data_IF_822005333303
#
_entry.id   IF_822005333303
#
_cell.length_a   1.000
_cell.length_b   1.000
_cell.length_c   1.000
_cell.angle_alpha   90.00
_cell.angle_beta   90.00
_cell.angle_gamma   90.00
#
_symmetry.space_group_name_H-M   'P 1'
#
loop_
_entity.id
_entity.type
_entity.pdbx_description
1 polymer ?
#
# COMPACT_ATOMS: atom_id res chain seq x y z
N UNK A 1 40.65 3.44 13.97
CA UNK A 1 40.18 1.95 13.68
C UNK A 1 38.90 1.69 13.80
N UNK A 2 37.39 1.98 12.67
CA UNK A 2 36.70 2.04 12.71
C UNK A 2 36.24 0.31 13.62
N UNK A 3 35.89 -0.65 14.44
CA UNK A 3 35.87 -1.73 14.95
C UNK A 3 34.95 -1.95 13.96
N UNK A 4 34.89 -2.79 13.08
CA UNK A 4 33.86 -3.78 12.06
C UNK A 4 33.26 -4.52 13.43
N UNK A 5 32.33 -4.63 14.15
CA UNK A 5 31.79 -4.91 14.89
C UNK A 5 31.20 -6.56 14.18
N UNK A 6 30.91 -7.80 14.20
CA UNK A 6 30.56 -8.52 13.61
C UNK A 6 28.82 -8.49 13.67
N UNK A 7 28.34 -8.55 12.35
CA UNK A 7 26.53 -8.24 12.51
C UNK A 7 26.46 -9.49 13.75
N UNK A 8 25.15 -8.62 14.22
CA UNK A 8 24.40 -9.83 15.57
C UNK A 8 23.89 -11.21 14.43
N UNK A 9 23.83 -12.57 15.18
CA UNK A 9 23.08 -13.30 14.30
C UNK A 9 22.01 -12.86 13.36
N UNK A 10 21.30 -12.13 13.80
CA UNK A 10 19.52 -12.08 13.01
C UNK A 10 20.22 -11.00 12.22
N UNK A 11 20.78 -9.85 11.88
CA UNK A 11 21.31 -9.55 10.77
C UNK A 11 22.31 -10.15 9.79
N UNK A 12 23.18 -10.99 10.51
CA UNK A 12 24.09 -12.24 9.94
C UNK A 12 22.54 -13.24 8.86
N UNK A 13 21.69 -13.41 9.68
CA UNK A 13 20.82 -14.63 8.93
C UNK A 13 20.23 -13.72 7.72
N UNK A 14 19.39 -12.86 7.90
CA UNK A 14 19.07 -11.80 6.70
C UNK A 14 19.95 -11.84 5.94
N UNK A 15 21.35 -11.40 6.47
CA UNK A 15 22.74 -11.36 5.01
C UNK A 15 22.62 -12.79 3.94
N UNK A 16 22.41 -13.97 4.65
CA UNK A 16 21.93 -15.39 3.90
C UNK A 16 20.82 -15.47 3.66
N UNK A 17 19.93 -14.97 4.05
CA UNK A 17 18.60 -15.24 3.36
C UNK A 17 18.59 -14.65 2.00
N UNK A 18 19.21 -13.41 1.54
CA UNK A 18 19.60 -12.33 0.64
C UNK A 18 20.58 -13.34 -0.58
N UNK A 19 21.69 -13.70 0.24
CA UNK A 19 22.48 -14.53 -0.47
C UNK A 19 22.00 -15.87 -1.14
N UNK A 20 21.26 -16.31 -0.32
CA UNK A 20 20.80 -17.71 -0.83
C UNK A 20 19.61 -17.63 -1.75
N UNK A 21 19.26 -16.59 -1.73
CA UNK A 21 17.99 -16.80 -2.65
C UNK A 21 19.05 -15.89 -4.25
N UNK A 22 19.81 -15.20 -4.21
CA UNK A 22 21.11 -14.92 -5.52
C UNK A 22 21.44 -15.84 -5.84
N UNK A 23 21.68 -17.16 -5.34
CA UNK A 23 22.11 -18.60 -5.75
C UNK A 23 20.87 -19.23 -5.96
N UNK A 24 19.52 -18.74 -6.28
CA UNK A 24 18.51 -19.90 -6.52
C UNK A 24 18.12 -20.72 -4.83
N UNK A 25 18.72 -20.64 -4.17
CA UNK A 25 18.83 -21.64 -2.77
C UNK A 25 18.08 -21.48 -1.51
N UNK A 26 16.92 -20.33 -1.54
CA UNK A 26 16.36 -19.62 -1.09
C UNK A 26 15.00 -20.60 0.02
N UNK A 27 14.86 -20.76 1.19
CA UNK A 27 13.51 -21.58 1.49
C UNK A 27 13.14 -20.54 2.07
N UNK A 28 11.72 -20.42 1.67
CA UNK A 28 10.51 -19.52 1.56
C UNK A 28 10.14 -19.21 3.58
N UNK A 29 9.86 -20.62 3.89
CA UNK A 29 9.26 -20.68 4.87
C UNK A 29 10.57 -20.13 6.13
N UNK A 30 11.71 -20.38 6.13
CA UNK A 30 12.95 -20.34 6.90
C UNK A 30 12.95 -18.44 6.74
N UNK A 31 12.44 -18.00 5.72
CA UNK A 31 13.03 -16.63 5.16
C UNK A 31 11.83 -15.67 5.95
N UNK A 32 10.55 -16.47 6.22
CA UNK A 32 9.53 -15.79 7.27
C UNK A 32 9.67 -16.27 8.30
N UNK A 33 10.21 -16.85 8.87
CA UNK A 33 10.68 -17.14 10.23
C UNK A 33 11.49 -15.92 10.58
N UNK A 34 12.38 -15.86 9.61
CA UNK A 34 13.60 -14.54 9.62
C UNK A 34 13.23 -13.30 9.40
N UNK A 35 12.31 -13.06 8.94
CA UNK A 35 11.50 -11.52 8.89
C UNK A 35 10.63 -11.44 10.01
N UNK A 36 9.49 -12.22 10.51
CA UNK A 36 8.91 -13.01 11.61
C UNK A 36 10.37 -12.10 12.71
N UNK A 37 11.04 -12.88 12.70
CA UNK A 37 12.12 -12.26 14.46
C UNK A 37 12.46 -10.83 14.50
N UNK A 38 12.72 -10.33 12.67
CA UNK A 38 13.03 -9.10 12.19
C UNK A 38 11.61 -8.21 13.45
N UNK A 39 10.47 -8.65 12.90
CA UNK A 39 9.31 -7.60 13.81
C UNK A 39 8.90 -7.73 14.99
N UNK A 40 9.54 -8.70 15.32
CA UNK A 40 8.95 -9.19 16.77
C UNK A 40 10.35 -8.15 17.45
N UNK A 41 11.01 -7.85 17.35
CA UNK A 41 12.25 -7.54 17.70
C UNK A 41 12.36 -5.36 17.08
N UNK A 42 10.95 -5.03 16.80
CA UNK A 42 10.93 -3.79 16.37
C UNK A 42 11.84 -3.34 15.28
N UNK A 43 12.25 -3.99 14.55
CA UNK A 43 13.42 -3.50 13.23
C UNK A 43 13.16 -3.62 12.34
N UNK A 44 11.85 -2.87 12.04
CA UNK A 44 11.16 -2.92 10.56
C UNK A 44 11.91 -2.05 9.97
N UNK A 45 12.82 -1.02 10.47
CA UNK A 45 12.95 -0.15 9.29
C UNK A 45 14.74 -0.60 8.99
N UNK A 46 15.14 -1.31 9.95
CA UNK A 46 16.45 -2.22 9.17
C UNK A 46 15.99 -3.07 8.01
N UNK A 47 14.75 -3.85 7.84
CA UNK A 47 14.19 -4.23 6.54
C UNK A 47 14.19 -3.34 5.42
N UNK A 48 13.64 -1.91 5.40
CA UNK A 48 12.89 -1.15 5.13
C UNK A 48 14.02 -0.88 4.24
N UNK A 49 15.48 -0.32 4.99
CA UNK A 49 16.64 0.13 4.85
C UNK A 49 17.45 -0.42 3.95
N UNK A 50 17.20 -2.23 4.27
CA UNK A 50 17.91 -3.34 3.20
C UNK A 50 17.17 -3.24 2.24
N UNK A 51 15.94 -3.35 1.61
CA UNK A 51 14.90 -3.32 1.07
C UNK A 51 15.35 -2.12 -0.34
N UNK A 52 15.38 -1.06 0.45
CA UNK A 52 15.75 0.39 -0.55
C UNK A 52 17.48 0.24 -1.62
N UNK A 53 17.96 -0.62 -1.21
CA UNK A 53 19.65 -0.79 -1.33
C UNK A 53 19.51 -1.80 -2.27
N UNK A 54 18.39 -2.54 -2.57
CA UNK A 54 18.27 -3.98 -3.33
C UNK A 54 17.86 -3.31 -4.77
N UNK A 55 17.75 -4.28 -5.67
CA UNK A 55 17.73 -4.15 -6.69
C UNK A 55 16.11 -4.47 -7.41
N UNK A 56 15.13 -4.06 -8.12
CA UNK A 56 13.93 -4.24 -8.14
C UNK A 56 13.61 -5.78 -8.06
N UNK A 57 13.84 -6.37 -8.60
CA UNK A 57 13.44 -8.07 -8.22
C UNK A 57 13.41 -8.82 -7.13
N UNK A 58 14.92 -8.18 -6.37
CA UNK A 58 15.14 -8.66 -4.83
C UNK A 58 14.20 -7.52 -3.92
N UNK A 59 14.61 -6.76 -4.65
CA UNK A 59 13.35 -5.99 -2.92
C UNK A 59 11.71 -6.36 -3.40
N UNK A 60 11.12 -6.42 -4.61
CA UNK A 60 9.98 -6.55 -4.51
C UNK A 60 9.62 -8.36 -4.11
N UNK A 61 10.71 -9.41 -4.39
CA UNK A 61 10.71 -11.00 -3.64
C UNK A 61 10.95 -10.48 -1.87
N UNK A 62 11.46 -9.82 -1.63
CA UNK A 62 11.57 -9.47 -0.28
C UNK A 62 10.80 -9.00 0.13
N UNK A 63 10.37 -7.95 0.04
CA UNK A 63 8.77 -7.36 0.04
C UNK A 63 7.65 -8.37 0.04
N UNK A 64 7.40 -9.31 -0.70
CA UNK A 64 6.68 -10.30 -0.57
C UNK A 64 6.79 -11.14 0.23
N UNK A 65 7.76 -11.88 0.62
CA UNK A 65 7.88 -12.69 1.87
C UNK A 65 7.54 -11.66 3.45
N UNK A 66 7.99 -10.38 3.08
CA UNK A 66 7.50 -9.56 4.90
C UNK A 66 6.24 -9.24 4.57
N UNK A 67 5.47 -9.28 3.42
CA UNK A 67 4.18 -8.59 3.60
C UNK A 67 3.44 -9.72 4.52
N UNK A 68 3.76 -10.88 4.03
CA UNK A 68 3.73 -12.50 4.54
C UNK A 68 3.89 -12.49 6.11
N UNK A 69 4.94 -12.79 6.10
CA UNK A 69 5.69 -12.43 7.46
C UNK A 69 4.73 -11.42 8.58
N UNK A 70 4.10 -10.33 8.02
CA UNK A 70 3.53 -9.54 8.92
C UNK A 70 2.21 -9.74 8.87
N UNK A 71 1.50 -10.65 8.25
CA UNK A 71 0.17 -10.69 8.12
C UNK A 71 -0.13 -12.31 8.46
N UNK A 72 0.29 -12.86 8.16
CA UNK A 72 0.43 -14.67 8.15
C UNK A 72 1.41 -14.74 9.69
N UNK A 73 0.26 -15.77 10.66
CA UNK A 73 1.21 -16.91 11.74
C UNK A 73 0.88 -17.88 12.19
N UNK A 74 1.54 -19.07 11.99
CA UNK A 74 1.25 -20.81 11.97
C UNK A 74 1.05 -20.78 13.47
N UNK A 75 -0.34 -21.12 13.54
CA UNK A 75 -1.39 -21.53 14.82
C UNK A 75 -0.71 -22.91 15.68
N UNK A 76 -0.02 -22.73 16.52
CA UNK A 76 0.29 -24.10 17.34
C UNK A 76 -0.76 -25.35 17.69
N UNK A 77 -0.66 -26.20 16.49
CA UNK A 77 -1.81 -27.38 16.90
C UNK A 77 -1.08 -28.79 17.29
N UNK A 78 -2.11 -29.34 17.24
CA UNK A 78 -1.89 -30.93 18.00
C UNK A 78 -0.56 -31.14 16.72
N UNK A 79 0.63 -31.78 17.09
CA UNK A 79 1.46 -32.14 15.96
C UNK A 79 1.12 -33.43 15.09
N UNK A 80 0.08 -34.20 15.21
CA UNK A 80 -0.41 -34.41 14.21
C UNK A 80 -1.65 -33.94 13.36
N UNK A 81 -2.10 -32.76 13.45
CA UNK A 81 -3.04 -31.73 12.91
C UNK A 81 -1.80 -31.10 11.57
N UNK A 82 -3.22 -31.01 10.67
CA UNK A 82 -2.13 -30.01 9.29
C UNK A 82 -2.00 -28.65 10.24
N UNK A 83 -1.29 -27.63 9.90
CA UNK A 83 -0.57 -26.57 10.20
C UNK A 83 -2.33 -25.88 9.52
N UNK A 84 -2.18 -24.64 10.69
CA UNK A 84 -3.11 -23.84 10.33
C UNK A 84 -2.99 -22.40 10.58
N UNK A 85 -3.18 -21.71 9.68
CA UNK A 85 -2.79 -20.19 9.89
C UNK A 85 -3.89 -19.45 10.17
N UNK A 86 -3.45 -18.19 10.75
CA UNK A 86 -3.88 -16.75 11.37
C UNK A 86 -3.63 -15.98 9.98
N UNK A 87 -4.48 -15.23 8.90
CA UNK A 87 -3.91 -14.55 8.10
C UNK A 87 -4.94 -13.47 7.97
N UNK A 88 -4.14 -12.30 7.80
CA UNK A 88 -4.55 -10.84 8.51
C UNK A 88 -4.80 -10.63 6.58
N UNK A 89 -6.24 -10.45 5.61
CA UNK A 89 -6.03 -9.75 4.39
C UNK A 89 -6.58 -7.95 4.37
N UNK A 90 -6.55 -7.24 3.36
CA UNK A 90 -7.24 -6.32 2.73
C UNK A 90 -8.14 -6.64 1.74
N UNK A 91 -9.13 -6.02 1.61
CA UNK A 91 -9.96 -5.81 -0.08
C UNK A 91 -10.14 -4.63 -0.20
N UNK A 92 -9.77 -3.36 -1.20
CA UNK A 92 -9.63 -2.44 -2.29
C UNK A 92 -11.12 -2.17 -2.16
N UNK A 93 -11.42 -1.50 -1.98
CA UNK A 93 -12.97 -0.78 -2.55
C UNK A 93 -13.01 0.87 -2.60
N UNK A 94 -13.88 0.58 -3.69
CA UNK A 94 -13.85 2.08 -4.46
C UNK A 94 -15.06 3.03 -3.45
N UNK A 95 -14.87 4.43 -3.28
CA UNK A 95 -15.18 4.91 -2.21
C UNK A 95 -16.55 6.10 -3.64
N UNK A 96 -17.81 6.36 -3.17
CA UNK A 96 -17.91 7.68 -4.21
C UNK A 96 -17.29 9.16 -4.03
N UNK A 97 -17.76 9.71 -5.26
CA UNK A 97 -17.22 11.30 -5.08
C UNK A 97 -18.07 11.82 -4.40
N UNK A 98 -17.99 12.53 -3.54
CA UNK A 98 -18.28 13.29 -2.18
C UNK A 98 -19.08 12.94 -0.94
N UNK A 99 -18.07 12.16 -0.17
CA UNK A 99 -18.23 11.56 1.36
C UNK A 99 -18.70 12.48 1.77
N UNK A 100 -19.74 12.26 2.72
CA UNK A 100 -20.23 13.06 3.70
C UNK A 100 -18.90 13.09 5.14
N UNK A 101 -19.22 14.13 5.61
CA UNK A 101 -18.51 14.43 7.11
C UNK A 101 -19.52 14.48 8.46
N UNK A 102 -19.24 13.94 9.19
CA UNK A 102 -18.21 13.15 9.21
C UNK A 102 -18.87 11.88 8.51
N UNK A 103 -17.56 10.82 8.13
CA UNK A 103 -16.90 9.79 7.22
C UNK A 103 -18.39 8.27 8.32
N UNK A 104 -18.89 7.65 7.46
CA UNK A 104 -19.71 6.74 7.72
C UNK A 104 -19.62 5.05 7.38
N UNK A 105 -18.01 4.84 7.31
CA UNK A 105 -17.12 3.96 6.81
C UNK A 105 -18.01 3.14 7.71
N UNK A 106 -18.59 1.93 7.94
CA UNK A 106 -19.27 1.20 8.91
C UNK A 106 -20.14 -0.33 8.05
N UNK A 107 -19.23 -1.11 8.66
CA UNK A 107 -20.18 -2.35 8.02
C UNK A 107 -20.59 -3.32 8.93
N UNK A 108 -21.29 -4.45 9.16
CA UNK A 108 -21.84 -5.49 10.09
C UNK A 108 -20.37 -6.31 10.05
N UNK A 109 -20.21 -6.68 10.83
CA UNK A 109 -18.66 -7.95 10.87
C UNK A 109 -18.86 -9.25 10.46
N UNK A 110 -20.26 -9.56 11.32
CA UNK A 110 -21.20 -10.83 10.94
C UNK A 110 -21.48 -11.39 9.81
N UNK A 111 -22.24 -10.34 9.12
CA UNK A 111 -22.87 -9.98 7.55
C UNK A 111 -21.98 -10.14 6.59
N UNK A 112 -20.72 -9.47 6.85
CA UNK A 112 -19.64 -9.02 5.78
C UNK A 112 -18.75 -10.76 5.92
N UNK A 113 -18.43 -11.15 7.36
CA UNK A 113 -17.58 -12.41 7.04
C UNK A 113 -18.64 -13.66 6.33
N UNK A 114 -20.14 -13.59 6.61
CA UNK A 114 -20.72 -14.49 5.50
C UNK A 114 -20.99 -14.13 4.30
N UNK A 115 -20.51 -13.26 3.77
CA UNK A 115 -20.18 -12.49 2.09
C UNK A 115 -18.27 -13.01 1.95
N UNK A 116 -17.96 -12.81 2.77
CA UNK A 116 -16.65 -12.75 2.35
C UNK A 116 -16.12 -14.79 2.25
N UNK A 117 -16.67 -15.50 2.85
CA UNK A 117 -16.32 -16.72 3.11
C UNK A 117 -17.16 -17.70 2.36
N UNK A 118 -18.18 -16.79 1.14
CA UNK A 118 -19.09 -17.56 0.38
C UNK A 118 -18.50 -17.36 -0.73
N UNK A 119 -18.33 -15.56 -0.91
CA UNK A 119 -17.62 -14.87 -2.60
C UNK A 119 -15.98 -15.02 -2.53
N UNK A 120 -15.29 -15.21 -1.31
CA UNK A 120 -14.33 -15.51 -1.70
C UNK A 120 -13.29 -17.56 -2.22
N UNK A 121 -14.74 -18.08 -1.55
CA UNK A 121 -14.68 -19.53 -2.03
C UNK A 121 -13.96 -20.00 -1.09
N UNK A 122 -13.96 -19.50 0.48
CA UNK A 122 -12.52 -20.40 1.46
C UNK A 122 -12.89 -21.15 2.06
N UNK A 123 -12.13 -22.29 2.58
CA UNK A 123 -12.45 -24.05 2.61
C UNK A 123 -13.19 -24.03 3.94
N UNK A 124 -14.27 -24.81 4.27
CA UNK A 124 -14.58 -25.73 5.40
C UNK A 124 -13.68 -25.60 6.46
N UNK A 125 -14.20 -24.81 7.83
CA UNK A 125 -13.17 -24.54 8.87
C UNK A 125 -12.57 -23.68 8.87
N UNK A 126 -12.51 -22.53 8.30
CA UNK A 126 -12.27 -21.36 8.34
C UNK A 126 -12.70 -20.32 8.59
N UNK A 127 -12.44 -19.72 9.44
CA UNK A 127 -13.31 -18.29 10.39
C UNK A 127 -13.44 -17.28 9.90
N UNK A 128 -13.76 -16.40 9.43
CA UNK A 128 -13.67 -15.12 8.75
C UNK A 128 -13.69 -13.81 9.59
N UNK A 129 -13.34 -12.88 10.49
CA UNK A 129 -13.46 -11.80 11.34
C UNK A 129 -13.11 -10.58 10.40
N UNK A 130 -14.21 -10.00 10.28
CA UNK A 130 -14.04 -8.15 9.50
C UNK A 130 -14.14 -7.24 10.73
N UNK A 131 -12.96 -6.59 10.26
CA UNK A 131 -13.04 -5.40 10.81
C UNK A 131 -14.31 -4.19 11.00
N UNK A 132 -14.82 -4.06 11.83
CA UNK A 132 -16.08 -2.86 11.51
C UNK A 132 -16.13 -1.61 11.25
N UNK A 133 -15.06 -0.99 10.67
CA UNK A 133 -15.17 0.13 9.95
C UNK A 133 -14.08 -0.27 8.56
N UNK A 134 -14.35 0.37 7.73
CA UNK A 134 -13.61 0.33 6.58
C UNK A 134 -12.01 1.60 7.07
N UNK A 135 -10.99 0.88 6.51
CA UNK A 135 -10.35 2.08 7.50
C UNK A 135 -10.27 2.75 5.59
N UNK A 136 -9.26 3.59 5.85
CA UNK A 136 -9.07 4.99 4.42
C UNK A 136 -7.57 4.98 4.56
N UNK A 137 -6.91 5.18 3.08
CA UNK A 137 -5.37 5.59 3.29
C UNK A 137 -4.82 5.89 4.04
N UNK A 138 -5.51 7.21 4.19
CA UNK A 138 -4.79 8.13 5.98
C UNK A 138 -4.84 7.72 6.62
N UNK A 139 -5.68 6.48 6.90
CA UNK A 139 -5.53 5.69 8.21
C UNK A 139 -4.62 4.72 8.42
N UNK A 140 -4.74 4.00 7.49
CA UNK A 140 -3.89 3.25 7.36
C UNK A 140 -2.60 3.18 6.92
N UNK A 141 -1.92 4.53 6.42
CA UNK A 141 -0.59 5.05 6.39
C UNK A 141 -0.23 5.31 7.82
N UNK A 142 -1.32 4.79 9.20
CA UNK A 142 -0.20 5.37 10.51
C UNK A 142 -0.22 4.05 10.98
N UNK A 143 -0.18 2.83 10.06
CA UNK A 143 0.15 1.00 10.42
C UNK A 143 1.51 1.09 10.29
N UNK A 144 1.85 0.21 10.83
CA UNK A 144 3.22 -0.68 10.60
C UNK A 144 3.29 -2.09 10.61
N UNK A 145 4.57 -2.44 9.98
CA UNK A 145 4.65 -3.63 9.54
C UNK A 145 4.83 -4.84 10.80
N UNK A 146 5.60 -3.64 11.84
CA UNK A 146 5.13 -4.15 13.92
C UNK A 146 3.84 -4.62 14.01
N UNK A 147 3.37 -3.38 14.19
CA UNK A 147 1.70 -3.41 14.40
C UNK A 147 1.08 -4.58 13.68
N UNK A 148 1.12 -4.65 12.40
CA UNK A 148 0.12 -5.62 11.34
C UNK A 148 0.25 -7.31 12.06
N UNK A 149 2.04 -7.68 12.15
CA UNK A 149 2.16 -8.61 13.42
C UNK A 149 1.66 -8.90 14.43
N UNK A 150 2.34 -8.05 15.02
CA UNK A 150 1.34 -8.39 16.89
C UNK A 150 -0.40 -8.07 16.79
N UNK A 151 -0.51 -7.86 15.80
CA UNK A 151 -2.03 -8.03 15.69
C UNK A 151 -2.38 -9.63 15.86
N UNK A 152 -1.51 -9.59 14.62
CA UNK A 152 -1.87 -11.10 13.68
C UNK A 152 -1.55 -12.23 14.88
N UNK A 153 -0.21 -12.06 15.44
CA UNK A 153 0.22 -12.82 16.58
C UNK A 153 -0.61 -13.08 17.69
N UNK A 154 -1.27 -11.86 18.05
CA UNK A 154 -2.31 -11.99 19.41
C UNK A 154 -3.25 -12.77 19.23
N UNK A 155 -3.77 -12.53 17.48
CA UNK A 155 -5.20 -13.06 17.10
C UNK A 155 -4.86 -14.56 17.08
N UNK A 156 -3.67 -15.21 16.82
CA UNK A 156 -3.23 -16.43 16.92
C UNK A 156 -3.23 -17.17 18.20
N UNK A 157 -2.66 -16.54 19.14
CA UNK A 157 -2.85 -16.70 20.50
C UNK A 157 -4.40 -16.47 21.08
N UNK A 158 -5.33 -16.42 20.47
CA UNK A 158 -6.59 -16.26 21.29
C UNK A 158 -6.83 -14.96 22.20
N UNK A 159 -6.33 -13.82 22.02
CA UNK A 159 -5.53 -12.99 23.06
C UNK A 159 -7.54 -11.95 22.20
N UNK A 160 -7.48 -10.88 23.39
CA UNK A 160 -8.14 -10.07 23.52
C UNK A 160 -8.12 -8.87 22.02
N UNK A 161 -9.01 -9.28 21.31
CA UNK A 161 -9.00 -7.99 19.66
C UNK A 161 -9.46 -6.93 20.47
N UNK A 162 -8.33 -5.92 19.98
CA UNK A 162 -8.19 -4.45 19.79
C UNK A 162 -8.47 -4.13 17.82
N UNK A 163 -9.47 -3.21 17.92
CA UNK A 163 -9.52 -2.59 16.43
C UNK A 163 -8.11 -1.80 15.94
N UNK A 164 -7.60 -2.32 15.21
CA UNK A 164 -6.77 -1.68 14.19
C UNK A 164 -6.60 -0.25 14.62
N UNK A 165 -7.88 0.32 14.01
CA UNK A 165 -7.81 1.92 14.05
C UNK A 165 -8.64 2.82 15.24
N UNK A 166 -8.27 3.69 16.12
CA UNK A 166 -9.14 3.76 17.08
C UNK A 166 -10.29 4.96 16.31
N UNK A 167 -9.67 5.79 15.42
CA UNK A 167 -10.22 6.76 14.41
C UNK A 167 -9.99 6.57 12.65
N UNK A 168 -11.23 7.38 12.21
CA UNK A 168 -10.80 7.62 10.79
C UNK A 168 -9.71 9.09 10.20
N UNK A 169 -9.24 8.64 9.43
CA UNK A 169 -8.22 9.99 8.78
C UNK A 169 -9.52 10.19 7.35
N UNK A 170 -9.43 11.59 7.03
CA UNK A 170 -10.51 12.05 5.89
C UNK A 170 -9.36 10.96 4.52
N UNK A 171 -9.98 10.33 3.43
CA UNK A 171 -9.43 9.35 3.01
C UNK A 171 -9.11 10.56 1.78
N UNK A 172 -7.44 10.44 1.23
CA UNK A 172 -6.98 11.00 0.37
C UNK A 172 -7.01 10.60 -1.21
N UNK A 173 -7.22 9.59 -1.27
CA UNK A 173 -8.22 8.50 -2.62
C UNK A 173 -9.38 8.21 -2.36
N UNK A 174 -10.23 8.20 -3.45
CA UNK A 174 -11.10 7.62 -3.30
C UNK A 174 -11.29 6.17 -3.09
N UNK A 175 -10.39 5.94 -2.51
CA UNK A 175 -10.51 4.46 -1.91
C UNK A 175 -10.41 4.09 -0.32
N UNK A 176 -11.14 2.80 0.15
CA UNK A 176 -11.42 2.44 1.41
C UNK A 176 -11.17 0.70 1.36
N UNK A 177 -10.52 0.32 2.80
CA UNK A 177 -9.76 -1.24 2.45
C UNK A 177 -10.55 -1.51 3.88
N UNK A 178 -11.48 -2.51 3.26
CA UNK A 178 -11.86 -3.91 4.15
C UNK A 178 -10.60 -4.74 4.80
N UNK A 179 -10.26 -4.45 5.99
CA UNK A 179 -9.06 -5.25 6.79
C UNK A 179 -10.63 -6.65 7.47
N UNK A 180 -9.80 -7.86 7.19
CA UNK A 180 -10.40 -9.26 7.45
C UNK A 180 -9.64 -10.03 8.00
N UNK A 181 -9.60 -11.15 8.95
CA UNK A 181 -8.76 -12.11 9.27
C UNK A 181 -9.25 -13.53 8.33
N UNK A 182 -8.46 -14.41 8.66
CA UNK A 182 -8.88 -15.79 8.37
C UNK A 182 -8.11 -16.81 9.19
N UNK A 183 -8.69 -17.89 9.90
CA UNK A 183 -8.18 -17.97 10.95
C UNK A 183 -8.69 -19.31 10.79
N UNK A 184 -7.80 -20.51 10.89
CA UNK A 184 -7.68 -21.97 10.59
C UNK A 184 -7.82 -21.81 9.16
N UNK A 185 -7.26 -21.50 8.36
CA UNK A 185 -6.81 -21.57 6.34
C UNK A 185 -5.75 -22.59 6.91
N UNK A 186 -5.82 -23.87 6.10
CA UNK A 186 -5.00 -25.13 5.92
C UNK A 186 -4.04 -24.22 4.98
N UNK A 187 -3.70 -23.10 4.98
CA UNK A 187 -2.66 -22.43 4.07
C UNK A 187 -2.83 -21.41 4.10
N UNK A 188 -1.28 -20.25 3.81
CA UNK A 188 -1.40 -18.72 4.54
C UNK A 188 -1.79 -17.96 3.06
N UNK A 189 -1.82 -18.45 2.15
CA UNK A 189 -1.79 -18.02 0.94
C UNK A 189 -3.18 -17.40 0.68
N UNK A 190 -3.90 -16.18 -0.03
CA UNK A 190 -4.81 -15.51 -0.42
C UNK A 190 -4.96 -16.48 -1.19
N UNK A 191 -6.66 -16.11 -1.61
CA UNK A 191 -7.43 -16.25 -3.09
C UNK A 191 -6.84 -15.47 -4.28
N UNK A 192 -6.38 -16.44 -5.18
CA UNK A 192 -5.18 -15.35 -6.26
C UNK A 192 -6.20 -14.61 -7.29
N UNK A 193 -7.33 -15.15 -7.21
CA UNK A 193 -8.64 -14.60 -7.88
C UNK A 193 -9.77 -14.13 -7.52
N UNK A 194 -11.00 -13.50 -8.28
CA UNK A 194 -12.07 -13.33 -7.95
C UNK A 194 -13.12 -13.44 -9.03
N UNK A 195 -14.08 -14.59 -9.21
CA UNK A 195 -14.76 -14.23 -10.50
C UNK A 195 -15.69 -13.11 -10.63
N UNK A 196 -15.90 -12.24 -11.82
CA UNK A 196 -17.41 -11.73 -12.17
C UNK A 196 -18.37 -11.88 -11.05
N UNK A 197 -19.40 -12.97 -11.12
CA UNK A 197 -20.03 -13.43 -10.64
C UNK A 197 -20.01 -12.77 -8.73
N UNK A 198 -18.60 -13.59 -8.43
CA UNK A 198 -18.46 -13.35 -6.69
C UNK A 198 -18.24 -11.61 -7.02
N UNK A 199 -17.38 -11.44 -7.58
CA UNK A 199 -16.81 -9.18 -7.29
C UNK A 199 -17.94 -9.11 -7.30
N UNK A 200 -19.15 -9.05 -8.06
CA UNK A 200 -20.34 -8.61 -8.40
C UNK A 200 -21.32 -8.46 -7.19
N UNK A 201 -21.32 -9.89 -6.46
CA UNK A 201 -22.25 -10.02 -5.30
C UNK A 201 -21.52 -9.61 -3.84
N UNK A 202 -20.31 -9.53 -4.07
CA UNK A 202 -19.71 -9.08 -2.68
C UNK A 202 -19.52 -7.46 -2.43
N UNK A 203 -19.88 -6.66 -3.92
CA UNK A 203 -19.64 -5.35 -3.58
C UNK A 203 -20.80 -5.25 -3.16
N UNK A 204 -22.02 -5.68 -4.08
CA UNK A 204 -23.15 -5.30 -3.79
C UNK A 204 -23.61 -5.59 -2.72
N UNK A 205 -23.28 -6.70 -1.62
CA UNK A 205 -23.51 -7.37 -0.16
C UNK A 205 -23.14 -5.50 0.55
N UNK A 206 -21.48 -5.58 0.26
CA UNK A 206 -20.83 -4.43 0.88
C UNK A 206 -21.50 -2.61 1.05
N UNK A 207 -22.18 -2.61 -0.07
CA UNK A 207 -22.59 -1.42 -0.70
C UNK A 207 -24.21 -1.10 0.12
N UNK A 208 -24.63 -2.64 0.05
CA UNK A 208 -25.95 -2.31 0.84
C UNK A 208 -25.25 -2.40 2.24
N UNK A 209 -24.53 -2.44 3.09
CA UNK A 209 -24.20 -2.10 4.36
C UNK A 209 -23.95 -0.46 4.42
N UNK A 210 -23.08 0.02 3.64
CA UNK A 210 -22.02 0.95 3.70
C UNK A 210 -22.27 2.04 2.07
N UNK A 211 -23.50 2.84 2.60
CA UNK A 211 -23.97 3.44 1.53
C UNK A 211 -22.57 4.55 0.39
N UNK A 212 -21.48 4.38 1.17
CA UNK A 212 -20.34 5.28 0.85
C UNK A 212 -19.49 4.68 -0.41
N UNK A 213 -19.76 3.33 -0.35
CA UNK A 213 -19.11 2.62 -1.04
C UNK A 213 -19.83 3.31 -2.55
N UNK A 214 -18.78 3.12 -3.80
CA UNK A 214 -19.36 3.09 -5.35
C UNK A 214 -19.53 2.15 -5.60
N UNK A 215 -20.84 1.77 -6.47
CA UNK A 215 -21.30 0.29 -7.04
C UNK A 215 -20.06 0.17 -8.39
N UNK A 216 -19.06 0.38 -8.63
CA UNK A 216 -17.97 -0.19 -9.50
C UNK A 216 -17.28 -1.48 -9.15
N UNK A 217 -17.60 -2.76 -9.51
CA UNK A 217 -17.45 -4.18 -9.34
C UNK A 217 -15.98 -4.29 -9.75
N UNK A 218 -16.18 -3.69 -11.03
CA UNK A 218 -14.59 -3.95 -11.98
C UNK A 218 -13.40 -3.26 -10.88
N UNK A 219 -12.94 -2.71 -10.34
CA UNK A 219 -12.50 -2.00 -9.53
C UNK A 219 -11.95 -3.08 -8.42
N UNK A 220 -12.62 -3.94 -8.13
CA UNK A 220 -12.27 -4.75 -6.82
C UNK A 220 -11.30 -5.99 -7.78
N UNK A 221 -10.20 -6.32 -6.54
CA UNK A 221 -9.31 -7.69 -7.07
C UNK A 221 -9.59 -7.84 -6.01
N UNK A 222 -8.86 -9.25 -6.16
CA UNK A 222 -8.00 -10.32 -5.56
C UNK A 222 -7.95 -9.99 -4.07
N UNK A 223 -8.12 -10.34 -2.68
CA UNK A 223 -7.69 -9.51 -1.96
C UNK A 223 -5.87 -9.72 -1.44
N UNK A 224 -5.71 -9.31 -1.15
CA UNK A 224 -3.99 -8.85 -0.91
C UNK A 224 -3.87 -9.18 0.88
N UNK A 225 -2.19 -9.46 1.09
CA UNK A 225 -2.03 -9.61 2.30
C UNK A 225 -2.17 -7.77 2.58
N UNK A 226 -2.53 -7.53 4.01
CA UNK A 226 -2.74 -5.91 4.74
C UNK A 226 -1.27 -4.96 4.61
N UNK A 227 -0.26 -5.66 4.73
CA UNK A 227 0.72 -4.95 4.43
C UNK A 227 0.91 -4.42 2.87
N UNK A 228 0.67 -4.82 1.91
CA UNK A 228 0.68 -4.20 1.01
C UNK A 228 -0.47 -3.47 0.56
N UNK A 229 -1.84 -3.36 1.01
CA UNK A 229 -2.39 -2.31 1.17
C UNK A 229 -2.43 -1.36 2.23
N UNK A 230 -1.34 -1.21 2.73
CA UNK A 230 -0.68 -0.73 3.98
C UNK A 230 0.28 0.23 3.32
N UNK A 231 0.91 -0.31 2.37
CA UNK A 231 2.23 0.12 1.43
C UNK A 231 1.79 0.95 0.95
N UNK A 232 1.00 0.84 -0.11
CA UNK A 232 0.41 1.72 -1.41
C UNK A 232 -0.55 3.08 -0.89
N UNK A 233 -1.18 2.97 0.41
CA UNK A 233 -1.77 3.69 0.89
C UNK A 233 -0.81 4.61 1.50
N UNK A 234 0.45 4.11 1.96
CA UNK A 234 1.28 4.95 2.63
C UNK A 234 2.16 5.94 1.84
N UNK A 235 2.17 4.95 0.63
CA UNK A 235 2.86 5.73 -0.65
C UNK A 235 2.19 7.23 -1.61
N UNK A 236 0.85 6.48 -1.25
CA UNK A 236 -0.14 7.55 -1.86
C UNK A 236 -0.55 8.77 -0.77
N UNK A 237 -0.53 8.79 0.06
CA UNK A 237 -0.93 9.76 1.03
C UNK A 237 0.64 10.37 0.98
N UNK A 238 1.87 9.51 1.45
CA UNK A 238 2.71 10.24 1.03
C UNK A 238 3.36 11.28 -0.22
N UNK A 239 2.85 11.12 -1.59
CA UNK A 239 2.77 11.39 -2.67
C UNK A 239 1.75 13.05 -2.41
N UNK A 240 0.55 12.72 -2.38
CA UNK A 240 -0.50 13.84 -2.37
C UNK A 240 0.50 14.76 -1.54
N UNK A 241 0.66 14.43 -0.12
CA UNK A 241 1.43 15.54 0.85
C UNK A 241 2.72 16.22 0.19
N UNK A 242 3.31 15.35 -0.80
CA UNK A 242 4.56 15.83 -1.68
C UNK A 242 4.16 16.96 -2.56
N UNK A 243 3.23 16.78 -3.13
CA UNK A 243 2.52 17.53 -4.04
C UNK A 243 1.62 18.56 -3.79
N UNK A 244 1.37 18.44 -2.08
CA UNK A 244 0.65 19.50 -1.56
C UNK A 244 1.36 20.33 -1.01
N UNK A 245 2.79 19.95 -0.72
CA UNK A 245 3.57 20.91 -0.22
C UNK A 245 4.57 21.72 -1.52
N UNK A 246 4.64 20.99 -2.54
CA UNK A 246 5.03 21.94 -3.62
C UNK A 246 4.26 22.68 -4.55
N UNK A 247 2.66 22.77 -4.40
CA UNK A 247 1.75 23.71 -4.52
C UNK A 247 2.17 24.92 -3.17
N UNK A 248 1.98 24.56 -1.92
CA UNK A 248 2.08 25.48 -1.03
C UNK A 248 3.60 26.39 -1.29
N UNK A 249 4.48 25.44 -2.07
CA UNK A 249 5.93 26.37 -2.10
C UNK A 249 5.80 27.29 -3.01
N UNK A 250 5.37 26.76 -4.52
CA UNK A 250 4.56 27.67 -5.99
C UNK A 250 4.05 28.67 -5.68
N UNK A 251 3.13 28.74 -4.64
CA UNK A 251 2.24 29.78 -4.23
C UNK A 251 2.59 30.77 -3.44
N UNK A 252 4.17 30.32 -3.12
CA UNK A 252 4.82 31.45 -2.39
C UNK A 252 5.53 32.51 -2.93
N UNK A 253 6.46 31.52 -4.38
CA UNK A 253 6.92 32.24 -5.50
C UNK A 253 6.22 33.70 -5.63
N UNK A 254 7.13 34.33 -6.23
CA UNK A 254 6.68 35.48 -7.04
C UNK A 254 6.11 35.41 -8.18
N UNK A 255 4.87 35.94 -8.71
CA UNK A 255 4.88 35.81 -9.87
C UNK A 255 5.21 35.64 -11.68
N UNK A 256 6.54 36.63 -10.82
CA UNK A 256 7.73 36.40 -12.46
C UNK A 256 8.00 35.06 -12.35
N UNK A 257 8.76 34.58 -11.39
CA UNK A 257 9.61 33.59 -11.23
C UNK A 257 8.81 32.40 -10.95
N UNK A 258 7.16 32.59 -10.75
CA UNK A 258 6.18 31.10 -11.09
C UNK A 258 6.02 31.44 -12.40
N UNK A 259 6.04 32.27 -13.24
CA UNK A 259 6.02 31.88 -14.70
C UNK A 259 6.88 31.54 -15.57
N UNK A 260 8.09 31.36 -14.71
CA UNK A 260 9.50 30.54 -15.38
C UNK A 260 9.44 29.48 -14.77
N UNK A 261 9.15 28.93 -13.66
CA UNK A 261 9.45 27.62 -12.88
C UNK A 261 8.96 26.50 -13.23
N UNK A 262 9.21 25.19 -13.74
CA UNK A 262 8.67 24.13 -13.90
C UNK A 262 9.03 23.55 -12.61
N UNK A 263 7.78 22.51 -12.55
CA UNK A 263 7.81 21.48 -10.96
C UNK A 263 8.24 20.34 -11.54
N UNK A 264 9.34 19.70 -11.14
CA UNK A 264 9.37 18.42 -11.77
C UNK A 264 9.35 17.52 -10.33
N UNK A 265 8.39 16.40 -10.83
CA UNK A 265 7.96 15.55 -9.16
C UNK A 265 8.94 13.75 -9.97
N UNK A 266 10.23 13.98 -9.17
CA UNK A 266 10.93 13.14 -9.39
C UNK A 266 10.59 12.26 -8.58
N UNK A 267 10.27 10.54 -9.11
CA UNK A 267 9.88 9.36 -8.06
C UNK A 267 11.17 8.51 -8.56
N UNK A 268 11.92 7.85 -7.57
CA UNK A 268 12.65 6.74 -7.73
C UNK A 268 11.87 5.54 -7.59
N UNK A 269 11.72 4.84 -8.45
CA UNK A 269 11.49 3.35 -8.75
C UNK A 269 12.83 2.86 -8.77
N UNK A 270 12.27 0.94 -8.45
CA UNK A 270 13.27 0.08 -7.61
C UNK A 270 14.49 -0.14 -8.03
N UNK A 271 15.11 0.77 -9.67
CA UNK A 271 16.25 0.52 -9.64
C UNK A 271 17.46 1.86 -10.16
N UNK A 272 16.97 3.22 -8.92
CA UNK A 272 17.36 4.25 -8.96
C UNK A 272 17.36 5.00 -10.61
N UNK A 273 16.53 4.67 -10.98
CA UNK A 273 16.06 5.26 -12.21
C UNK A 273 15.05 6.12 -11.62
N UNK A 274 15.25 7.79 -11.85
CA UNK A 274 14.69 8.89 -11.93
C UNK A 274 13.68 9.25 -13.13
N UNK A 275 12.69 8.30 -12.60
CA UNK A 275 11.35 8.67 -13.45
C UNK A 275 11.08 10.41 -13.39
N UNK A 276 11.03 11.17 -13.92
CA UNK A 276 10.35 12.68 -14.14
C UNK A 276 8.95 12.77 -14.40
N UNK A 277 8.33 12.56 -13.42
CA UNK A 277 6.67 12.67 -13.44
C UNK A 277 6.79 13.86 -14.31
N UNK A 278 6.13 14.73 -14.97
CA UNK A 278 5.57 16.03 -15.21
C UNK A 278 3.99 16.38 -14.79
N UNK A 279 4.05 17.03 -14.07
CA UNK A 279 2.68 17.93 -13.92
C UNK A 279 2.49 19.08 -14.40
N UNK A 280 1.50 19.32 -15.36
CA UNK A 280 1.15 20.48 -15.97
C UNK A 280 0.78 21.45 -14.91
N UNK A 281 1.19 22.42 -14.40
CA UNK A 281 0.63 23.17 -13.49
C UNK A 281 -0.13 24.27 -14.15
N UNK A 282 -1.35 24.15 -14.40
CA UNK A 282 -2.30 24.93 -14.83
C UNK A 282 -2.12 26.24 -13.57
N UNK A 283 -2.31 27.58 -14.15
CA UNK A 283 -2.87 28.54 -13.40
C UNK A 283 -4.10 28.59 -12.73
N UNK A 284 -4.43 28.78 -11.51
CA UNK A 284 -6.22 28.77 -11.31
C UNK A 284 -7.12 30.16 -11.29
N UNK A 285 -5.66 31.27 -11.72
CA UNK A 285 -6.06 32.48 -12.01
C UNK A 285 -6.35 33.01 -13.26
N UNK A 286 -6.36 31.52 -13.82
CA UNK A 286 -6.41 32.10 -15.68
C UNK A 286 -7.51 31.37 -16.39
N UNK A 287 -8.16 31.81 -17.22
CA UNK A 287 -9.42 31.21 -17.89
C UNK A 287 -8.98 29.62 -18.12
N UNK A 288 -10.43 28.80 -18.27
CA UNK A 288 -9.67 26.94 -18.76
C UNK A 288 -9.50 27.34 -20.18
N UNK A 289 -9.61 28.22 -21.41
CA UNK A 289 -9.17 28.30 -22.81
C UNK A 289 -7.74 28.77 -22.78
N UNK A 290 -6.72 28.60 -21.08
CA UNK A 290 -4.66 28.86 -21.51
C UNK A 290 -4.68 27.73 -21.75
N UNK A 291 -5.24 26.30 -21.83
CA UNK A 291 -3.94 25.45 -21.36
C UNK A 291 -2.90 25.16 -20.78
N UNK A 292 -2.29 24.19 -21.06
CA UNK A 292 -0.94 23.93 -20.23
C UNK A 292 0.11 24.76 -20.56
N UNK A 293 0.93 25.61 -19.58
CA UNK A 293 1.73 26.98 -19.67
C UNK A 293 2.88 26.23 -20.78
N UNK A 294 2.91 25.86 -21.61
CA UNK A 294 3.92 25.19 -22.51
C UNK A 294 5.04 26.10 -22.55
N UNK A 295 5.91 25.72 -21.77
CA UNK A 295 7.31 26.28 -21.71
C UNK A 295 8.39 25.59 -23.45
N UNK A 296 8.49 26.95 -24.03
CA UNK A 296 9.60 26.71 -24.56
C UNK A 296 9.81 25.76 -25.67
N UNK A 297 9.92 26.32 -27.10
CA UNK A 297 10.04 25.22 -28.51
C UNK A 297 11.41 24.44 -28.65
N UNK A 298 12.50 24.47 -27.46
CA UNK A 298 13.58 23.91 -27.18
C UNK A 298 13.20 22.70 -26.47
N UNK A 299 12.32 22.04 -25.90
CA UNK A 299 11.82 20.96 -25.27
C UNK A 299 11.13 19.99 -25.10
N UNK A 300 12.03 18.43 -25.61
CA UNK A 300 11.31 17.33 -26.50
C UNK A 300 10.70 16.63 -24.89
N UNK A 301 9.32 16.25 -25.15
CA UNK A 301 8.20 16.13 -24.64
C UNK A 301 7.94 14.82 -24.80
N UNK A 302 8.60 13.74 -23.86
CA UNK A 302 8.59 12.38 -23.74
C UNK A 302 6.74 12.28 -22.95
N UNK A 303 5.55 12.40 -23.59
CA UNK A 303 4.21 12.07 -23.09
C UNK A 303 4.35 10.64 -23.17
N UNK A 304 4.07 9.97 -21.87
CA UNK A 304 2.70 9.35 -22.07
C UNK A 304 1.87 10.23 -21.75
N UNK A 305 1.10 9.70 -23.15
CA UNK A 305 0.28 9.85 -23.58
C UNK A 305 -1.06 10.67 -22.82
N UNK A 306 -1.54 11.63 -22.03
CA UNK A 306 -2.42 11.52 -21.24
C UNK A 306 -2.29 13.06 -20.75
N UNK A 307 -3.64 14.50 -21.41
CA UNK A 307 -4.07 15.43 -20.81
C UNK A 307 -4.45 15.62 -19.25
N UNK A 308 -3.43 15.39 -18.31
CA UNK A 308 -4.34 15.57 -17.00
C UNK A 308 -4.95 16.68 -16.44
N UNK A 309 -5.84 16.80 -16.78
CA UNK A 309 -6.33 17.44 -15.97
C UNK A 309 -6.77 16.82 -14.73
N UNK A 310 -6.24 17.01 -13.64
CA UNK A 310 -5.99 16.77 -12.03
C UNK A 310 -7.79 16.21 -11.66
N UNK A 311 -7.46 14.53 -11.27
CA UNK A 311 -7.22 14.75 -9.89
C UNK A 311 -6.23 13.60 -9.70
N UNK A 312 -6.14 13.70 -8.57
CA UNK A 312 -4.54 12.73 -7.90
C UNK A 312 -4.55 11.51 -7.57
N UNK A 313 -5.63 10.76 -7.66
CA UNK A 313 -6.34 9.24 -8.11
C UNK A 313 -5.53 8.65 -9.36
N UNK A 314 -5.10 9.25 -10.50
CA UNK A 314 -4.48 8.84 -11.81
C UNK A 314 -3.20 8.74 -11.88
N UNK A 315 -2.58 9.35 -11.25
CA UNK A 315 -1.19 9.67 -10.77
C UNK A 315 -0.61 8.39 -10.19
N UNK A 316 -1.19 8.43 -8.86
CA UNK A 316 -0.97 7.83 -8.04
C UNK A 316 -0.95 6.26 -8.16
N UNK A 317 -2.22 5.94 -8.45
CA UNK A 317 -2.43 4.62 -8.90
C UNK A 317 -1.00 4.09 -10.11
N UNK A 318 -0.86 4.41 -10.73
CA UNK A 318 0.35 4.57 -12.21
C UNK A 318 1.77 4.24 -11.71
N UNK A 319 2.16 4.99 -10.73
CA UNK A 319 3.31 5.12 -9.86
C UNK A 319 3.68 4.13 -9.09
N UNK A 320 2.51 3.73 -8.25
CA UNK A 320 2.76 2.38 -7.56
C UNK A 320 2.45 1.21 -8.27
N UNK A 321 2.09 1.34 -9.18
CA UNK A 321 2.55 -0.23 -10.62
C UNK A 321 3.58 -0.13 -11.09
N UNK A 322 4.04 1.34 -11.34
CA UNK A 322 5.75 1.04 -11.50
C UNK A 322 6.66 0.48 -10.25
N UNK A 323 6.12 0.64 -8.84
CA UNK A 323 7.23 -0.12 -7.96
C UNK A 323 7.53 1.66 -7.58
N UNK A 324 7.20 2.66 -7.40
CA UNK A 324 7.72 3.88 -7.03
C UNK A 324 7.91 4.53 -5.10
N UNK A 325 8.94 4.08 -4.98
CA UNK A 325 9.22 4.11 -3.52
C UNK A 325 9.75 4.94 -2.66
N UNK A 326 10.30 6.40 -3.51
CA UNK A 326 10.96 7.33 -3.19
C UNK A 326 10.28 8.76 -3.88
N UNK A 327 9.79 9.79 -3.13
CA UNK A 327 9.51 10.61 -3.95
C UNK A 327 9.72 12.33 -3.78
N UNK A 328 10.57 12.52 -4.85
CA UNK A 328 11.52 14.45 -4.50
C UNK A 328 11.02 15.23 -5.39
N UNK A 329 10.79 16.22 -4.75
CA UNK A 329 10.61 17.44 -5.77
C UNK A 329 11.84 18.17 -5.61
N UNK A 330 12.22 18.80 -7.10
CA UNK A 330 13.26 19.22 -7.73
C UNK A 330 12.68 20.65 -8.43
N UNK A 331 12.72 21.92 -7.73
CA UNK A 331 12.10 22.78 -8.73
C UNK A 331 13.89 23.60 -8.98
N UNK A 332 13.74 23.48 -10.82
CA UNK A 332 14.57 23.55 -11.38
C UNK A 332 14.71 24.58 -11.98
N UNK A 333 15.30 25.87 -12.22
CA UNK A 333 15.96 27.00 -12.64
C UNK A 333 16.25 27.04 -14.43
N UNK A 334 15.52 27.50 -15.41
CA UNK A 334 16.02 26.83 -16.90
C UNK A 334 17.76 27.43 -16.85
N UNK A 335 18.18 26.96 -17.35
CA UNK A 335 19.80 27.82 -17.59
C UNK A 335 19.91 29.16 -18.56
N UNK A 336 18.46 29.42 -18.97
CA UNK A 336 18.40 30.32 -20.07
C UNK A 336 17.68 31.57 -19.45
N UNK A 337 17.00 31.32 -18.46
CA UNK A 337 16.55 32.35 -17.09
C UNK A 337 16.70 31.92 -15.85
#
# INVERSE_FOLDING_TARGET
MTSWNRPDPLTRDLIHLINARRHDHGDADAAVDTLQAFLEQDREQDLLTVMAALDEEMAEWLFDLLAEAACSVMMEGEPDEKPTYAVMAALELPLQANLPTPLGLKINPVTTADLLHKHLRLPPGTVVLAEPRLLTDATLELLTLHGLHDHTSALAESQRRQYMAARLHAPVESTAYLIFELIGSPDHGLPESLEDEDRQALLAGLVAQCPELAPAPQMIEAPVYAAYAMFDAQNAVRLHRLADETVAVWRELDQTVRSRTIVHLHTQCGNGVYMPVWTDLFDPELPEEHGPVWTSPDVWVFTADLPIEWPGEMLTNRLLAEGCTRFENHIVEAPEN
#
